data_IF_104151584398
#
_entry.id   IF_104151584398
#
_cell.length_a   1.000
_cell.length_b   1.000
_cell.length_c   1.000
_cell.angle_alpha   90.00
_cell.angle_beta   90.00
_cell.angle_gamma   90.00
#
_symmetry.space_group_name_H-M   'P 1'
#
loop_
_entity.id
_entity.type
_entity.pdbx_description
1 polymer ?
#
# COMPACT_ATOMS: atom_id res chain seq x y z
N UNK A 1 11.75 -21.33 -1.69
CA UNK A 1 11.71 -20.27 -3.03
C UNK A 1 13.40 -19.80 -3.50
N UNK A 2 13.48 -19.44 -4.43
CA UNK A 2 14.28 -19.35 -4.95
C UNK A 2 14.68 -17.69 -5.29
N UNK A 3 15.98 -17.75 -4.56
CA UNK A 3 16.67 -16.53 -4.27
C UNK A 3 16.89 -15.81 -5.38
N UNK A 4 16.37 -14.83 -5.77
CA UNK A 4 16.68 -13.47 -7.17
C UNK A 4 17.40 -12.41 -6.79
N UNK A 5 18.51 -12.41 -7.74
CA UNK A 5 19.16 -11.15 -7.42
C UNK A 5 18.79 -10.08 -8.24
N UNK A 6 18.15 -9.03 -8.05
CA UNK A 6 17.91 -7.71 -7.89
C UNK A 6 19.05 -6.72 -8.12
N UNK A 7 19.00 -6.03 -9.19
CA UNK A 7 20.34 -4.89 -9.19
C UNK A 7 19.62 -3.39 -8.93
N UNK A 8 19.86 -2.97 -7.97
CA UNK A 8 19.63 -1.24 -7.62
C UNK A 8 20.79 -0.54 -7.24
N UNK A 9 20.68 0.44 -7.53
CA UNK A 9 21.94 1.56 -7.57
C UNK A 9 21.91 1.76 -5.61
N UNK A 10 23.12 2.38 -5.62
CA UNK A 10 23.57 1.81 -4.18
C UNK A 10 22.84 3.10 -3.21
N UNK A 11 22.97 4.15 -3.65
CA UNK A 11 21.31 5.02 -2.68
C UNK A 11 20.61 4.89 -2.52
N UNK A 12 19.87 3.70 -3.29
CA UNK A 12 18.78 3.22 -3.11
C UNK A 12 19.44 1.72 -1.99
N UNK A 13 20.25 0.94 -2.43
CA UNK A 13 20.62 0.08 -1.30
C UNK A 13 20.37 0.78 0.31
N UNK A 14 21.45 1.66 0.50
CA UNK A 14 21.63 2.50 1.44
C UNK A 14 20.67 3.10 2.19
N UNK A 15 19.55 3.87 1.24
CA UNK A 15 18.39 4.36 1.68
C UNK A 15 17.82 3.03 2.79
N UNK A 16 17.90 1.88 1.75
CA UNK A 16 16.84 1.00 2.46
C UNK A 16 17.54 -0.02 3.50
N UNK A 17 18.50 0.12 3.45
CA UNK A 17 19.54 -0.35 5.04
C UNK A 17 18.94 0.46 6.26
N UNK A 18 19.23 1.67 5.83
CA UNK A 18 18.79 2.48 7.04
C UNK A 18 17.30 2.50 7.45
N UNK A 19 15.96 2.40 6.67
CA UNK A 19 14.95 1.93 7.21
C UNK A 19 14.70 0.22 7.62
N UNK A 20 15.24 -0.28 7.39
CA UNK A 20 15.38 -1.66 7.78
C UNK A 20 15.97 -1.79 9.22
N UNK A 21 17.12 -0.93 9.47
CA UNK A 21 17.70 -0.75 10.61
C UNK A 21 16.89 -0.13 11.26
N UNK A 22 16.06 1.26 11.30
CA UNK A 22 15.11 1.36 12.30
C UNK A 22 14.23 0.80 12.77
N UNK A 23 13.59 -0.16 11.64
CA UNK A 23 12.20 -0.88 12.13
C UNK A 23 12.75 -2.62 12.98
N UNK A 24 14.40 -2.62 12.65
CA UNK A 24 14.79 -3.94 13.09
C UNK A 24 14.58 -4.94 12.77
N UNK A 25 14.60 -5.10 11.06
CA UNK A 25 14.27 -6.11 10.17
C UNK A 25 15.62 -5.96 8.96
N UNK A 26 15.39 -7.35 8.31
CA UNK A 26 16.24 -7.19 7.36
C UNK A 26 16.40 -6.48 5.97
N UNK A 27 16.89 -6.03 5.01
CA UNK A 27 16.67 -5.31 4.11
C UNK A 27 15.67 -6.56 2.83
N UNK A 28 15.67 -8.05 3.55
CA UNK A 28 15.17 -8.62 2.69
C UNK A 28 13.48 -9.18 2.96
N UNK A 29 13.29 -9.09 4.44
CA UNK A 29 12.22 -8.37 5.09
C UNK A 29 11.05 -7.79 4.55
N UNK A 30 11.85 -6.44 4.98
CA UNK A 30 11.71 -5.29 4.31
C UNK A 30 10.92 -5.06 2.76
N UNK A 31 11.82 -5.69 1.81
CA UNK A 31 11.27 -5.79 0.17
C UNK A 31 9.91 -6.72 0.30
N UNK A 32 10.39 -8.00 0.81
CA UNK A 32 9.67 -8.89 0.83
C UNK A 32 8.22 -8.11 1.37
N UNK A 33 7.94 -7.23 2.83
CA UNK A 33 6.54 -7.19 3.09
C UNK A 33 6.48 -5.48 2.48
N UNK A 34 6.87 -4.98 1.70
CA UNK A 34 7.02 -4.23 0.85
C UNK A 34 5.92 -4.90 -0.55
N UNK A 35 6.71 -5.90 -1.25
CA UNK A 35 5.91 -6.53 -2.23
C UNK A 35 4.51 -7.20 -1.72
N UNK A 36 4.63 -7.94 -0.52
CA UNK A 36 3.04 -8.41 0.01
C UNK A 36 2.24 -7.11 0.16
N UNK A 37 2.30 -6.18 1.03
CA UNK A 37 1.32 -5.11 1.20
C UNK A 37 0.85 -4.22 0.02
N UNK A 38 2.29 -3.87 -1.42
CA UNK A 38 1.94 -3.22 -2.10
C UNK A 38 1.30 -3.64 -3.14
N UNK A 39 -0.42 -3.45 -3.44
CA UNK A 39 -1.32 -3.93 -4.45
C UNK A 39 -0.90 -3.32 -5.85
N UNK A 40 -0.96 -3.56 -7.07
CA UNK A 40 -0.85 -3.46 -8.05
C UNK A 40 -2.34 -2.48 -8.25
N UNK A 41 -2.52 -1.66 -9.37
CA UNK A 41 -3.82 -1.27 -9.77
C UNK A 41 -5.21 -2.17 -9.73
N UNK A 42 -4.66 -3.29 -10.77
CA UNK A 42 -5.47 -4.48 -10.82
C UNK A 42 -5.79 -4.90 -9.69
N UNK A 43 -5.33 -5.77 -8.91
CA UNK A 43 -5.44 -6.29 -7.53
C UNK A 43 -6.32 -5.29 -6.52
N UNK A 44 -5.82 -4.18 -6.59
CA UNK A 44 -6.65 -3.22 -5.90
C UNK A 44 -8.22 -2.81 -6.34
N UNK A 45 -8.59 -2.93 -7.55
CA UNK A 45 -9.42 -3.03 -8.36
C UNK A 45 -10.78 -4.23 -8.15
N UNK A 46 -9.53 -5.45 -8.22
CA UNK A 46 -10.53 -6.47 -7.41
C UNK A 46 -10.81 -6.58 -5.93
N UNK A 47 -10.28 -5.81 -5.60
CA UNK A 47 -9.89 -6.01 -3.75
C UNK A 47 -11.70 -5.04 -3.58
N UNK A 48 -11.34 -3.92 -4.12
CA UNK A 48 -12.75 -2.90 -3.84
C UNK A 48 -14.42 -3.38 -4.68
N UNK A 49 -13.66 -4.91 -5.86
CA UNK A 49 -15.29 -5.14 -6.05
C UNK A 49 -15.59 -6.65 -5.04
N UNK A 50 -14.89 -7.19 -4.44
CA UNK A 50 -15.16 -7.62 -3.44
C UNK A 50 -15.73 -7.47 -2.29
N UNK A 51 -14.92 -6.04 -1.87
CA UNK A 51 -15.43 -5.42 -0.94
C UNK A 51 -16.87 -4.74 -1.23
N UNK A 52 -17.39 -4.95 -2.11
CA UNK A 52 -18.14 -4.12 -2.61
C UNK A 52 -19.78 -5.43 -2.73
N UNK A 53 -19.47 -6.23 -3.00
CA UNK A 53 -20.11 -7.56 -3.06
C UNK A 53 -20.27 -7.81 -1.16
N UNK A 54 -19.01 -8.00 -0.81
CA UNK A 54 -19.34 -8.11 0.74
C UNK A 54 -20.68 -6.70 1.33
N UNK A 55 -19.85 -5.32 0.91
CA UNK A 55 -21.23 -4.86 1.79
C UNK A 55 -22.36 -4.95 0.94
N UNK A 56 -22.59 -5.19 0.27
CA UNK A 56 -24.06 -5.43 -0.26
C UNK A 56 -24.51 -6.45 0.18
N UNK A 57 -23.80 -7.93 0.51
CA UNK A 57 -24.72 -8.65 1.08
C UNK A 57 -24.88 -8.85 2.51
N UNK A 58 -23.57 -8.29 3.19
CA UNK A 58 -23.71 -8.48 4.66
C UNK A 58 -24.28 -6.86 5.21
N UNK A 59 -24.76 -5.95 4.53
CA UNK A 59 -25.02 -4.71 4.96
C UNK A 59 -26.05 -4.23 4.13
N UNK A 60 -26.51 -4.82 3.18
CA UNK A 60 -27.17 -4.23 1.82
C UNK A 60 -26.65 -2.75 1.19
N UNK A 61 -25.43 -2.24 1.82
CA UNK A 61 -24.94 -1.03 1.07
C UNK A 61 -24.57 -1.25 0.06
N UNK A 62 -24.90 -0.25 -0.89
CA UNK A 62 -24.06 -0.81 -2.68
C UNK A 62 -23.52 0.64 -2.73
N UNK A 63 -22.41 0.51 -3.05
CA UNK A 63 -21.19 1.81 -2.95
C UNK A 63 -20.72 1.83 -4.64
N UNK A 64 -21.38 2.96 -4.78
CA UNK A 64 -20.63 3.65 -6.48
C UNK A 64 -19.59 3.52 -6.44
N UNK A 65 -18.71 3.02 -7.57
CA UNK A 65 -17.64 3.80 -8.55
C UNK A 65 -16.78 5.30 -8.20
N UNK A 66 -18.36 5.87 -8.05
CA UNK A 66 -18.29 7.79 -8.19
C UNK A 66 -17.72 7.94 -6.55
N UNK A 67 -18.52 7.17 -5.75
CA UNK A 67 -18.26 7.67 -4.06
C UNK A 67 -17.53 7.21 -3.71
N UNK A 68 -16.81 5.74 -3.84
CA UNK A 68 -15.64 5.37 -3.69
C UNK A 68 -14.09 6.20 -3.84
N UNK A 69 -14.45 7.33 -5.13
CA UNK A 69 -13.49 7.89 -5.43
C UNK A 69 -13.54 9.06 -4.62
N UNK A 70 -14.29 9.63 -4.80
CA UNK A 70 -14.90 10.69 -4.18
C UNK A 70 -13.78 10.94 -2.03
N UNK A 71 -14.92 9.77 -1.58
CA UNK A 71 -13.66 9.40 -0.43
C UNK A 71 -12.28 9.06 -0.58
N UNK A 72 -12.20 8.49 -1.52
CA UNK A 72 -10.59 7.54 -1.99
C UNK A 72 -9.97 9.63 -1.75
N UNK A 73 -10.30 10.19 -2.82
CA UNK A 73 -9.96 11.85 -3.00
C UNK A 73 -9.63 12.31 -0.99
N UNK A 74 -10.83 12.35 -0.35
CA UNK A 74 -11.03 13.04 0.78
C UNK A 74 -9.64 12.51 1.72
N UNK A 75 -9.89 10.89 1.45
CA UNK A 75 -8.60 10.25 2.85
C UNK A 75 -7.43 11.06 2.00
N UNK A 76 -7.00 10.79 0.96
CA UNK A 76 -5.53 11.41 0.34
C UNK A 76 -5.19 12.61 0.57
N UNK A 77 -6.49 13.56 1.08
CA UNK A 77 -6.13 15.03 1.22
C UNK A 77 -5.96 15.39 2.49
N UNK A 78 -6.82 14.05 3.63
CA UNK A 78 -6.28 14.40 4.90
C UNK A 78 -5.15 13.71 5.11
N UNK A 79 -4.87 12.36 4.97
CA UNK A 79 -3.08 12.10 5.45
C UNK A 79 -1.87 13.06 4.01
N UNK A 80 -2.34 13.35 3.26
CA UNK A 80 -1.32 14.58 2.65
C UNK A 80 -1.33 16.02 3.43
N UNK A 81 -2.13 16.29 4.28
CA UNK A 81 -1.81 17.81 5.31
C UNK A 81 -1.33 16.89 6.36
N UNK A 82 -1.12 15.33 6.97
CA UNK A 82 -0.49 14.81 8.46
C UNK A 82 0.55 14.74 7.72
N UNK A 83 1.11 14.44 6.83
CA UNK A 83 2.86 14.14 6.23
C UNK A 83 3.91 15.68 6.62
N UNK A 84 2.83 16.93 6.46
CA UNK A 84 3.53 17.79 6.38
C UNK A 84 3.34 18.62 7.65
N UNK A 85 3.59 18.19 8.97
CA UNK A 85 3.11 17.90 10.68
C UNK A 85 4.01 17.35 11.03
N UNK A 86 4.74 16.19 10.22
CA UNK A 86 5.70 15.68 11.16
C UNK A 86 7.18 15.75 10.34
N UNK A 87 7.63 17.12 9.65
CA UNK A 87 8.54 17.43 9.21
C UNK A 87 9.10 18.40 10.07
#
# INVERSE_FOLDING_TARGET
MSDAMIRVPAEVRDRLAVIAESRGVSIRSLVQEFAESTLTEEERRERAERTRGYLAEHFGVEVSDEESAAMGARLREAFAGRRGAAA
#
